data_IF_914938360921
#
_entry.id   IF_914938360921
#
_cell.length_a   1.000
_cell.length_b   1.000
_cell.length_c   1.000
_cell.angle_alpha   90.00
_cell.angle_beta   90.00
_cell.angle_gamma   90.00
#
_symmetry.space_group_name_H-M   'P 1'
#
loop_
_entity.id
_entity.type
_entity.pdbx_description
1 polymer ?
#
# COMPACT_ATOMS: atom_id res chain seq x y z
N UNK A 1 -2.03 -12.92 13.01
CA UNK A 1 -3.49 -11.54 13.34
C UNK A 1 -3.84 -12.07 12.36
N UNK A 2 -5.59 -12.68 12.42
CA UNK A 2 -6.82 -12.91 11.93
C UNK A 2 -7.94 -12.02 11.81
N UNK A 3 -7.78 -10.90 12.46
CA UNK A 3 -9.25 -10.36 12.59
C UNK A 3 -9.14 -9.43 11.48
N UNK A 4 -10.63 -9.04 11.44
CA UNK A 4 -11.59 -8.50 10.04
C UNK A 4 -10.67 -7.12 10.65
N UNK A 5 -10.69 -6.02 9.27
CA UNK A 5 -10.45 -4.58 8.92
C UNK A 5 -11.62 -3.98 8.91
N UNK A 6 -11.96 -2.87 9.84
CA UNK A 6 -13.23 -1.83 9.57
C UNK A 6 -12.67 -0.68 8.70
N UNK A 7 -13.14 -0.46 7.48
CA UNK A 7 -13.59 0.92 6.75
C UNK A 7 -14.56 1.40 6.78
N UNK A 8 -14.89 2.58 6.49
CA UNK A 8 -15.56 3.31 5.70
C UNK A 8 -15.03 3.18 4.23
N UNK A 9 -16.22 3.67 3.47
CA UNK A 9 -15.99 3.62 2.22
C UNK A 9 -15.08 4.57 1.41
N UNK A 10 -15.14 5.71 2.05
CA UNK A 10 -14.20 6.55 1.87
C UNK A 10 -12.85 6.32 2.07
N UNK A 11 -12.27 5.63 3.23
CA UNK A 11 -10.90 5.62 3.70
C UNK A 11 -10.95 3.98 3.00
N UNK A 12 -11.57 2.93 2.34
CA UNK A 12 -11.17 1.98 1.55
C UNK A 12 -10.99 2.35 0.09
N UNK A 13 -11.91 3.78 -0.04
CA UNK A 13 -11.52 4.03 -2.22
C UNK A 13 -10.50 4.59 -1.66
N UNK A 14 -9.98 5.01 -1.04
CA UNK A 14 -8.44 6.36 -0.62
C UNK A 14 -7.27 4.89 -0.96
N UNK A 15 -7.39 4.13 0.02
CA UNK A 15 -6.46 3.02 0.01
C UNK A 15 -6.45 2.19 -1.23
N UNK A 16 -7.56 1.80 -2.06
CA UNK A 16 -7.68 1.68 -3.10
C UNK A 16 -6.48 1.98 -4.07
N UNK A 17 -6.75 3.23 -4.30
CA UNK A 17 -6.37 4.69 -5.29
C UNK A 17 -5.03 4.65 -4.90
N UNK A 18 -4.67 5.16 -3.71
CA UNK A 18 -2.99 4.60 -3.10
C UNK A 18 -2.28 3.56 -3.52
N UNK A 19 -2.89 2.38 -3.60
CA UNK A 19 -2.08 1.13 -3.75
C UNK A 19 -2.06 1.04 -5.10
N UNK A 20 -3.01 1.24 -6.65
CA UNK A 20 -3.03 1.54 -7.46
C UNK A 20 -1.69 2.44 -8.30
N UNK A 21 -1.75 3.58 -7.40
CA UNK A 21 -1.33 5.03 -7.82
C UNK A 21 0.65 4.26 -6.88
N UNK A 22 1.10 4.02 -5.89
CA UNK A 22 2.12 2.91 -5.49
C UNK A 22 2.42 2.18 -6.69
N UNK A 23 1.65 1.25 -7.25
CA UNK A 23 2.04 0.18 -7.85
C UNK A 23 2.49 0.42 -9.30
N UNK A 24 1.87 1.69 -9.89
CA UNK A 24 2.41 2.34 -11.04
C UNK A 24 3.09 3.38 -11.25
N UNK A 25 3.57 3.88 -9.55
CA UNK A 25 4.70 4.72 -9.93
C UNK A 25 6.06 4.11 -9.07
N UNK A 26 6.16 2.93 -8.48
CA UNK A 26 6.88 2.71 -8.11
C UNK A 26 8.97 2.33 -8.55
N UNK A 27 8.46 2.14 -9.87
CA UNK A 27 9.53 1.83 -10.57
C UNK A 27 9.69 3.13 -11.37
N UNK A 28 9.57 4.21 -11.47
CA UNK A 28 9.63 5.93 -11.63
C UNK A 28 10.15 6.33 -10.12
N UNK A 29 9.47 5.75 -9.17
CA UNK A 29 10.19 6.22 -7.63
C UNK A 29 11.91 5.79 -7.47
N UNK A 30 11.91 4.47 -7.87
CA UNK A 30 12.99 3.44 -7.83
C UNK A 30 14.34 4.33 -8.76
N UNK A 31 13.74 4.61 -9.83
CA UNK A 31 14.39 5.35 -11.17
C UNK A 31 15.04 6.73 -11.03
N UNK A 32 13.74 7.31 -10.50
CA UNK A 32 14.30 8.81 -9.44
C UNK A 32 15.27 9.06 -8.74
N UNK A 33 15.23 8.25 -8.03
CA UNK A 33 16.14 8.28 -6.68
C UNK A 33 17.83 7.23 -6.55
N UNK A 34 17.28 6.22 -7.40
CA UNK A 34 18.95 5.84 -7.92
C UNK A 34 19.27 5.79 -9.20
N UNK A 35 20.05 6.33 -9.48
CA UNK A 35 20.59 6.62 -11.03
C UNK A 35 21.37 5.27 -11.67
N UNK A 36 21.88 4.18 -10.99
CA UNK A 36 22.18 3.39 -10.92
C UNK A 36 21.94 1.68 -10.28
N UNK A 37 21.69 0.84 -10.78
CA UNK A 37 21.45 -0.41 -10.14
C UNK A 37 22.36 -1.24 -9.12
N UNK A 38 21.95 -0.39 -8.35
CA UNK A 38 22.98 -0.96 -6.60
C UNK A 38 22.37 -2.21 -6.29
N UNK A 39 23.16 -2.76 -5.03
CA UNK A 39 21.91 -3.73 -4.62
C UNK A 39 21.58 -3.49 -3.48
N UNK A 40 21.34 -1.90 -3.26
CA UNK A 40 20.32 -0.89 -1.95
C UNK A 40 19.17 -0.76 -2.59
N UNK A 41 19.34 -0.32 -4.48
CA UNK A 41 18.20 0.02 -5.47
C UNK A 41 17.13 -1.47 -5.18
N UNK A 42 18.19 -2.55 -5.35
CA UNK A 42 17.07 -4.16 -5.55
C UNK A 42 16.75 -4.46 -4.45
N UNK A 43 17.67 -4.11 -2.76
CA UNK A 43 16.78 -4.29 -1.88
C UNK A 43 15.71 -3.59 -1.59
N UNK A 44 15.55 -2.33 -1.80
CA UNK A 44 14.45 -1.54 -1.53
C UNK A 44 13.43 -1.82 -2.66
N UNK A 45 13.75 -2.01 -3.65
CA UNK A 45 12.56 -2.62 -4.78
C UNK A 45 11.95 -3.99 -4.49
N UNK A 46 12.55 -4.77 -3.72
CA UNK A 46 12.46 -5.91 -3.29
C UNK A 46 10.97 -5.65 -2.04
N UNK A 47 11.32 -4.41 -1.00
CA UNK A 47 11.01 -4.32 0.34
C UNK A 47 9.00 -3.68 0.01
N UNK A 48 9.72 -2.83 -1.20
CA UNK A 48 8.38 -1.99 -1.36
C UNK A 48 7.25 -3.42 -2.36
N UNK A 49 7.74 -4.31 -3.05
CA UNK A 49 7.15 -5.00 -3.35
C UNK A 49 6.48 -6.09 -2.56
N UNK A 50 7.16 -6.35 -1.47
CA UNK A 50 6.81 -7.34 -0.72
C UNK A 50 5.63 -6.23 0.95
N UNK A 51 5.71 -4.92 0.51
CA UNK A 51 4.88 -3.96 1.29
C UNK A 51 3.63 -3.80 0.46
N UNK A 52 3.65 -3.82 -0.84
CA UNK A 52 2.34 -3.85 -1.75
C UNK A 52 1.29 -5.32 -1.93
N UNK A 53 2.65 -6.30 -1.85
CA UNK A 53 1.78 -7.86 -1.93
C UNK A 53 0.75 -7.59 -0.27
N UNK A 54 2.04 -7.27 0.72
CA UNK A 54 1.42 -7.41 2.11
C UNK A 54 -0.39 -6.37 2.14
N UNK A 55 -0.09 -4.99 1.37
CA UNK A 55 -1.36 -4.26 1.78
C UNK A 55 -2.27 -5.51 0.57
N UNK A 56 -2.28 -5.66 -0.31
CA UNK A 56 -3.11 -6.40 -0.94
C UNK A 56 -3.70 -7.60 -0.62
N UNK A 57 -2.86 -8.56 0.07
CA UNK A 57 -3.70 -9.48 1.05
C UNK A 57 -4.34 -8.62 2.05
N UNK A 58 -3.71 -7.71 2.35
CA UNK A 58 -4.78 -6.93 3.57
C UNK A 58 -5.97 -6.52 2.80
N UNK A 59 -6.23 -5.40 1.80
CA UNK A 59 -7.59 -5.51 1.39
C UNK A 59 -8.49 -5.97 1.21
N UNK A 60 -8.19 -7.19 0.23
CA UNK A 60 -8.93 -8.71 0.86
C UNK A 60 -9.63 -9.07 2.17
N UNK A 61 -9.36 -8.43 3.29
CA UNK A 61 -10.10 -8.71 4.66
C UNK A 61 -10.80 -7.92 4.82
N UNK A 62 -10.61 -6.61 4.43
CA UNK A 62 -11.64 -5.43 4.88
C UNK A 62 -12.61 -5.52 4.54
N UNK A 63 -13.34 -5.44 5.66
CA UNK A 63 -14.80 -5.20 6.17
C UNK A 63 -14.97 -3.24 5.67
N UNK A 64 -16.54 -3.64 4.60
CA UNK A 64 -17.13 -2.08 4.87
C UNK A 64 -17.85 -1.96 5.34
N UNK A 65 -17.87 -0.92 6.73
CA UNK A 65 -18.71 -0.33 7.76
C UNK A 65 -19.11 1.26 7.98
N UNK A 66 -20.08 1.84 7.28
CA UNK A 66 -20.04 2.64 7.48
C UNK A 66 -20.24 3.28 9.38
N UNK A 67 -20.45 2.51 10.05
CA UNK A 67 -20.38 2.85 11.55
C UNK A 67 -19.16 2.73 12.46
N UNK A 68 -18.37 2.28 11.47
CA UNK A 68 -17.01 2.25 12.56
C UNK A 68 -15.76 3.67 12.11
N UNK A 69 -14.95 4.27 13.40
CA UNK A 69 -13.80 4.87 13.01
C UNK A 69 -13.35 3.79 12.45
N UNK A 70 -12.20 4.52 11.38
CA UNK A 70 -11.29 3.51 10.62
C UNK A 70 -10.56 3.02 11.70
N UNK A 71 -10.21 1.52 12.10
CA UNK A 71 -9.26 0.75 12.63
C UNK A 71 -7.88 0.53 11.94
N UNK A 72 -7.63 1.16 10.31
CA UNK A 72 -6.20 0.09 9.83
C UNK A 72 -5.41 2.06 9.10
N UNK A 73 -4.19 1.72 10.21
CA UNK A 73 -3.06 2.28 9.70
C UNK A 73 -2.93 2.84 8.54
N UNK A 74 -2.66 2.87 7.57
CA UNK A 74 -2.40 3.73 6.41
C UNK A 74 -1.66 4.70 6.30
N UNK A 75 -0.76 4.80 5.19
CA UNK A 75 0.06 6.36 4.81
C UNK A 75 -1.04 6.29 3.52
N UNK A 76 -1.45 7.96 3.47
CA UNK A 76 -1.54 8.08 2.30
C UNK A 76 -0.35 8.86 1.60
N UNK A 77 -0.06 8.26 0.13
CA UNK A 77 0.94 9.58 -0.13
C UNK A 77 0.70 10.35 -1.11
N UNK A 78 0.39 11.55 -1.01
CA UNK A 78 0.15 12.60 -1.52
C UNK A 78 1.36 13.91 -1.86
#
# INVERSE_FOLDING_TARGET
MNQPINLTQDAFNSLLANLVELEEGIDEIIDLFFRELSKETEELKRVLNEYIRWLDATVNRVIIDDHTDNDFPYAVVG
#
